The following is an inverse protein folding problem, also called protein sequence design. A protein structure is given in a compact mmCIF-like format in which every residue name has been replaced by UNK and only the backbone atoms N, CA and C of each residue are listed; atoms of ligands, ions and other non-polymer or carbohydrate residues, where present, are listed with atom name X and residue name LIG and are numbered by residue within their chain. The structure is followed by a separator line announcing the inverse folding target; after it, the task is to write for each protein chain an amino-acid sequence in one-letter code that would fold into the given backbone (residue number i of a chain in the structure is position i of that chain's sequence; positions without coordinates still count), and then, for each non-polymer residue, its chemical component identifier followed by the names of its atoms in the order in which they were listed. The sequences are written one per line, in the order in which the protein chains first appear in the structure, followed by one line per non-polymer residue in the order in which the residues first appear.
data_IF_168052606759
#
_entry.id   IF_168052606759
#
_cell.length_a   1.000
_cell.length_b   1.000
_cell.length_c   1.000
_cell.angle_alpha   90.00
_cell.angle_beta   90.00
_cell.angle_gamma   90.00
#
_symmetry.space_group_name_H-M   'P 1'
#
loop_
_entity.id
_entity.type
_entity.pdbx_description
1 polymer ?
#
# COMPACT_ATOMS: atom_id res chain seq x y z
N UNK A 1 17.23 -55.92 24.08
CA UNK A 1 18.00 -55.18 24.14
C UNK A 1 16.50 -53.98 23.87
N UNK A 2 15.81 -53.16 25.06
CA UNK A 2 15.03 -52.20 24.95
C UNK A 2 15.54 -50.89 24.36
N UNK A 3 14.77 -50.46 23.57
CA UNK A 3 15.09 -49.13 23.12
C UNK A 3 13.19 -48.69 23.02
N UNK A 4 12.84 -48.25 24.52
CA UNK A 4 12.00 -47.15 24.56
C UNK A 4 12.54 -45.88 24.83
N UNK A 5 12.00 -45.02 23.80
CA UNK A 5 11.83 -43.56 23.43
C UNK A 5 10.64 -43.25 22.29
N UNK A 6 9.31 -43.67 22.30
CA UNK A 6 9.02 -42.72 20.87
C UNK A 6 8.27 -41.67 21.66
N UNK A 7 9.31 -40.98 21.16
CA UNK A 7 9.04 -39.12 21.67
C UNK A 7 7.53 -38.51 20.88
N UNK A 8 6.33 -38.50 21.96
CA UNK A 8 5.31 -38.12 21.48
C UNK A 8 5.68 -36.52 21.33
N UNK A 9 6.51 -36.51 20.76
CA UNK A 9 6.47 -34.65 20.27
C UNK A 9 5.99 -34.19 19.21
N UNK A 10 4.82 -33.58 20.01
CA UNK A 10 4.09 -33.00 18.49
C UNK A 10 4.63 -32.23 17.75
N UNK A 11 4.72 -32.93 16.51
CA UNK A 11 5.22 -32.16 15.25
C UNK A 11 4.10 -31.89 14.53
N UNK A 12 3.34 -30.85 14.81
CA UNK A 12 2.49 -29.97 14.52
C UNK A 12 3.07 -29.87 13.02
N UNK A 13 2.76 -30.12 11.87
CA UNK A 13 3.06 -29.97 10.61
C UNK A 13 2.30 -28.47 10.47
N UNK A 14 3.30 -27.66 10.71
CA UNK A 14 2.70 -25.71 10.48
C UNK A 14 3.18 -26.23 9.08
N UNK A 15 2.45 -26.17 7.95
CA UNK A 15 2.22 -26.14 6.67
C UNK A 15 3.40 -24.67 6.23
N UNK A 16 4.18 -24.91 5.70
CA UNK A 16 4.98 -24.11 5.04
C UNK A 16 4.74 -23.69 4.03
N UNK A 17 3.67 -23.49 3.56
CA UNK A 17 2.39 -23.08 2.80
C UNK A 17 2.83 -21.09 3.21
N UNK A 18 4.28 -21.10 2.71
CA UNK A 18 4.57 -19.50 2.75
C UNK A 18 3.42 -18.98 1.26
N UNK A 19 2.81 -17.98 1.93
CA UNK A 19 1.50 -17.04 1.46
C UNK A 19 2.44 -16.62 -0.10
N UNK A 20 1.74 -17.48 -1.22
CA UNK A 20 2.67 -16.92 -2.41
C UNK A 20 2.83 -15.67 -2.64
N UNK A 21 3.69 -15.22 -2.24
CA UNK A 21 3.91 -13.89 -2.41
C UNK A 21 3.54 -13.24 -3.80
N UNK A 22 2.32 -12.89 -3.95
CA UNK A 22 1.80 -12.28 -5.29
C UNK A 22 2.87 -10.99 -5.48
N UNK A 23 3.62 -11.23 -6.73
CA UNK A 23 5.19 -10.19 -6.97
C UNK A 23 4.83 -9.36 -7.70
N UNK A 24 3.12 -8.63 -7.92
CA UNK A 24 2.12 -7.79 -8.74
C UNK A 24 1.43 -7.24 -7.87
N UNK A 25 1.61 -7.27 -6.58
CA UNK A 25 0.21 -6.73 -5.89
C UNK A 25 0.48 -5.71 -5.42
N UNK A 26 0.23 -4.66 -5.20
CA UNK A 26 0.28 -3.12 -5.33
C UNK A 26 -0.19 -3.31 -3.32
N UNK A 27 0.98 -3.36 -2.23
CA UNK A 27 0.30 -3.57 -0.53
C UNK A 27 0.04 -1.98 -0.71
N UNK A 28 -1.36 -1.69 0.10
CA UNK A 28 -1.87 -0.20 0.34
C UNK A 28 -0.73 -0.17 1.82
N UNK A 29 -0.33 1.31 1.95
CA UNK A 29 0.26 1.62 2.96
C UNK A 29 -0.04 2.47 3.93
N UNK A 30 -0.52 3.29 3.07
CA UNK A 30 -1.36 5.02 3.77
C UNK A 30 -2.61 5.17 2.77
N UNK A 31 -3.63 5.92 3.90
CA UNK A 31 -4.23 6.52 3.80
C UNK A 31 -4.39 8.11 4.14
N UNK A 32 -4.89 8.66 2.99
CA UNK A 32 -4.70 9.87 3.29
C UNK A 32 -5.97 10.81 3.13
N UNK A 33 -6.68 11.05 4.04
CA UNK A 33 -8.36 11.79 4.20
C UNK A 33 -7.82 12.86 4.68
N UNK A 34 -8.80 13.96 4.62
CA UNK A 34 -9.03 14.95 5.58
C UNK A 34 -7.98 15.70 6.08
N UNK A 35 -6.10 15.92 5.31
CA UNK A 35 -4.87 15.98 5.48
C UNK A 35 -4.36 16.14 4.66
N UNK A 36 -3.12 16.92 5.05
CA UNK A 36 -1.82 16.71 3.87
C UNK A 36 -0.90 15.81 4.64
N UNK A 37 -0.20 15.62 3.73
CA UNK A 37 0.54 14.57 4.02
C UNK A 37 1.92 14.36 2.88
N UNK A 38 3.04 14.53 3.10
CA UNK A 38 4.06 14.74 2.57
C UNK A 38 5.14 13.87 2.24
N UNK A 39 5.25 12.75 1.37
CA UNK A 39 6.70 11.72 1.43
C UNK A 39 7.82 12.61 0.84
N UNK A 40 8.33 11.23 2.26
CA UNK A 40 9.94 12.12 2.18
C UNK A 40 11.13 10.75 1.16
N UNK A 41 12.32 10.69 1.10
CA UNK A 41 12.61 10.37 0.42
C UNK A 41 12.78 8.72 0.61
N UNK A 42 12.47 8.30 2.19
CA UNK A 42 12.36 7.15 2.44
C UNK A 42 11.40 6.45 2.24
N UNK A 43 9.61 7.35 2.30
CA UNK A 43 8.78 6.84 1.94
C UNK A 43 7.86 7.32 0.54
N UNK A 44 9.07 7.30 -0.82
CA UNK A 44 8.37 7.43 -1.81
C UNK A 44 7.46 6.28 -2.33
N UNK A 45 5.68 6.15 -2.53
CA UNK A 45 5.11 5.61 -2.66
C UNK A 45 5.69 5.65 -4.39
N UNK A 46 5.25 3.80 -4.74
CA UNK A 46 5.16 3.78 -6.15
C UNK A 46 3.68 3.98 -6.99
N UNK A 47 2.60 4.02 -6.03
CA UNK A 47 1.42 4.37 -6.90
C UNK A 47 0.86 4.93 -5.70
N UNK A 48 -0.46 5.22 -6.36
CA UNK A 48 -1.43 6.27 -5.79
C UNK A 48 -2.53 5.41 -6.36
N UNK A 49 -4.26 5.52 -5.68
CA UNK A 49 -5.38 5.96 -5.86
C UNK A 49 -6.50 6.28 -5.27
N UNK A 50 -7.12 7.39 -6.00
CA UNK A 50 -8.08 8.39 -5.51
C UNK A 50 -9.21 7.95 -5.35
N UNK A 51 -9.94 8.40 -4.55
CA UNK A 51 -11.21 7.54 -3.91
C UNK A 51 -11.80 9.48 -3.91
N UNK A 52 -12.74 9.40 -5.11
CA UNK A 52 -13.11 10.88 -4.55
C UNK A 52 -13.15 11.30 -6.36
N UNK A 53 -14.00 12.63 -6.89
CA UNK A 53 -13.54 13.51 -7.97
C UNK A 53 -13.15 14.73 -7.92
N UNK A 54 -13.23 15.14 -6.78
CA UNK A 54 -12.49 16.56 -6.80
C UNK A 54 -12.54 16.86 -4.81
N UNK A 55 -11.02 17.62 -4.16
CA UNK A 55 -10.48 18.26 -3.21
C UNK A 55 -9.60 17.23 -2.99
N UNK A 56 -8.56 16.94 -3.70
CA UNK A 56 -7.20 16.30 -3.88
C UNK A 56 -6.60 17.09 -4.37
N UNK A 57 -5.15 17.27 -3.95
CA UNK A 57 -3.99 17.98 -4.36
C UNK A 57 -3.19 17.11 -4.71
N UNK A 58 -2.22 16.54 -5.67
CA UNK A 58 -1.34 15.75 -5.79
C UNK A 58 -0.12 16.03 -6.51
N UNK A 59 1.30 16.01 -6.21
CA UNK A 59 2.35 16.71 -6.56
C UNK A 59 3.28 15.28 -7.46
N UNK A 60 3.60 14.88 -8.23
CA UNK A 60 4.62 13.98 -8.73
C UNK A 60 6.26 14.22 -8.06
N UNK A 61 6.52 13.47 -7.53
CA UNK A 61 8.15 13.32 -7.41
C UNK A 61 8.85 14.26 -8.49
N UNK A 62 8.35 13.99 -10.05
CA UNK A 62 9.43 14.71 -11.31
C UNK A 62 8.88 16.04 -11.26
N UNK A 63 7.77 16.75 -10.17
CA UNK A 63 6.96 17.45 -10.73
C UNK A 63 5.64 17.13 -11.15
N UNK A 64 4.90 18.45 -12.02
CA UNK A 64 3.80 18.27 -12.12
C UNK A 64 2.48 18.40 -10.53
N UNK A 65 1.63 18.42 -10.96
CA UNK A 65 0.38 19.07 -10.02
C UNK A 65 -0.69 18.03 -10.42
N UNK A 66 -1.93 17.06 -10.21
CA UNK A 66 -2.84 16.69 -10.60
C UNK A 66 -3.96 16.61 -9.44
N UNK A 67 -4.80 17.94 -9.73
CA UNK A 67 -5.98 18.23 -9.08
C UNK A 67 -7.15 17.80 -9.68
N UNK A 68 -7.79 17.58 -10.68
CA UNK A 68 -8.60 16.90 -11.29
C UNK A 68 -8.11 15.82 -12.86
N UNK A 69 -9.21 15.66 -13.10
CA UNK A 69 -8.78 14.52 -14.01
C UNK A 69 -8.55 12.94 -14.24
N UNK A 70 -8.84 12.61 -12.90
CA UNK A 70 -7.90 11.12 -12.21
C UNK A 70 -9.90 10.44 -12.17
N UNK A 71 -9.49 9.69 -13.10
CA UNK A 71 -11.18 8.37 -12.77
C UNK A 71 -10.33 7.35 -10.88
N UNK A 72 -11.77 8.37 -10.12
CA UNK A 72 -11.79 7.31 -8.97
C UNK A 72 -11.88 5.61 -9.03
N UNK A 73 -10.88 5.11 -8.34
CA UNK A 73 -10.95 4.03 -7.60
C UNK A 73 -10.00 3.26 -8.70
N UNK A 74 -9.48 3.89 -9.84
CA UNK A 74 -8.03 3.79 -10.30
C UNK A 74 -6.61 3.89 -9.95
N UNK A 75 -5.82 2.88 -10.23
CA UNK A 75 -4.40 3.15 -9.44
C UNK A 75 -3.72 3.44 -10.41
N UNK A 76 -2.62 4.32 -10.06
CA UNK A 76 -1.62 5.78 -11.04
C UNK A 76 -0.33 4.83 -10.50
N UNK A 77 0.44 4.40 -11.49
CA UNK A 77 1.91 4.02 -11.06
C UNK A 77 2.62 5.59 -11.05
N UNK A 78 2.59 6.20 -10.46
CA UNK A 78 3.38 7.52 -9.93
C UNK A 78 3.26 7.93 -8.55
N UNK A 79 5.06 7.97 -8.56
CA UNK A 79 5.47 8.68 -6.86
C UNK A 79 4.65 10.18 -7.01
N UNK A 80 4.69 9.99 -5.51
CA UNK A 80 3.84 10.89 -5.51
C UNK A 80 5.03 11.96 -3.94
N UNK A 81 4.97 13.70 -3.79
CA UNK A 81 5.56 14.18 -3.36
C UNK A 81 5.06 15.21 -2.61
N UNK A 82 4.18 15.14 -2.71
CA UNK A 82 2.87 15.52 -1.72
C UNK A 82 1.46 15.30 -1.59
N UNK A 83 0.26 15.06 -1.05
CA UNK A 83 -0.84 14.69 -1.32
C UNK A 83 -1.73 15.41 -0.18
N UNK A 84 -2.89 16.04 -0.73
CA UNK A 84 -4.15 16.16 0.09
C UNK A 84 -5.09 16.09 -0.16
N UNK A 85 -5.88 15.84 0.34
CA UNK A 85 -7.24 15.41 0.48
C UNK A 85 -8.07 16.02 1.20
N UNK A 86 -8.91 16.67 0.58
CA UNK A 86 -10.27 17.16 1.70
C UNK A 86 -11.36 16.74 2.17
N UNK A 87 -12.14 16.54 2.88
CA UNK A 87 -13.44 15.71 3.70
C UNK A 87 -14.27 15.72 2.42
N UNK A 88 -14.59 14.21 2.34
CA UNK A 88 -15.63 13.35 1.42
C UNK A 88 -14.09 12.71 0.38
N UNK A 89 -12.76 12.88 0.20
CA UNK A 89 -12.00 11.99 -0.73
C UNK A 89 -11.02 11.04 0.37
N UNK A 90 -10.37 10.55 -0.36
CA UNK A 90 -9.36 9.49 0.32
C UNK A 90 -8.58 8.97 -0.60
N UNK A 91 -7.05 9.53 -0.37
CA UNK A 91 -5.70 9.03 -1.78
C UNK A 91 -5.36 7.81 -0.80
N UNK A 92 -5.25 6.86 -1.25
CA UNK A 92 -4.57 5.35 -0.88
C UNK A 92 -3.05 5.23 -2.03
N UNK A 93 -2.06 5.13 -0.80
CA UNK A 93 -0.85 5.42 -1.59
C UNK A 93 -0.42 3.63 -1.29
N UNK A 94 0.38 2.73 -2.42
CA UNK A 94 0.86 1.88 -2.30
C UNK A 94 2.31 1.94 -2.41
N UNK A 95 3.10 0.64 -1.81
CA UNK A 95 4.63 0.33 -2.50
C UNK A 95 4.58 -0.99 -2.97
#
# INVERSE_FOLDING_TARGET
MSFSDVTRGQGSFVGRTKARDFYNSFKEMKTVTDSIYEPTGSNEYSAFSVMGKTGFKLRGTKGGEITNGITSGSIYNVGLSYVSASGGVSVNLYR
#
